data_IF_476581324691
#
_entry.id   IF_476581324691
#
_cell.length_a   1.000
_cell.length_b   1.000
_cell.length_c   1.000
_cell.angle_alpha   90.00
_cell.angle_beta   90.00
_cell.angle_gamma   90.00
#
_symmetry.space_group_name_H-M   'P 1'
#
loop_
_entity.id
_entity.type
_entity.pdbx_description
1 polymer ?
#
# COMPACT_ATOMS: atom_id res chain seq x y z
N UNK A 1 18.74 15.84 -17.17
CA UNK A 1 18.31 14.77 -16.79
C UNK A 1 19.91 13.94 -16.59
N UNK A 2 19.59 13.58 -15.11
CA UNK A 2 20.78 13.46 -14.76
C UNK A 2 20.68 11.52 -14.92
N UNK A 3 21.47 11.11 -15.67
CA UNK A 3 21.13 9.86 -15.82
C UNK A 3 21.43 8.63 -14.90
N UNK A 4 20.32 8.20 -14.06
CA UNK A 4 20.26 7.20 -13.02
C UNK A 4 21.77 6.11 -13.46
N UNK A 5 22.80 6.23 -12.51
CA UNK A 5 23.75 5.23 -12.55
C UNK A 5 22.80 3.93 -12.18
N UNK A 6 23.71 2.85 -13.06
CA UNK A 6 22.94 1.71 -13.25
C UNK A 6 24.60 1.14 -12.65
N UNK A 7 24.80 0.14 -12.27
CA UNK A 7 25.62 -1.22 -12.06
C UNK A 7 25.29 -2.68 -12.11
N UNK A 8 26.18 -3.39 -13.04
CA UNK A 8 26.03 -4.65 -13.45
C UNK A 8 26.27 -5.64 -12.07
N UNK A 9 25.20 -6.91 -11.83
CA UNK A 9 25.76 -7.47 -10.84
C UNK A 9 25.37 -9.05 -12.30
N UNK A 10 25.93 -10.13 -12.14
CA UNK A 10 25.39 -11.16 -12.31
C UNK A 10 25.39 -12.46 -11.65
N UNK A 11 24.18 -13.18 -11.54
CA UNK A 11 23.72 -14.61 -10.35
C UNK A 11 23.47 -15.38 -11.89
N UNK A 12 24.30 -16.60 -10.96
CA UNK A 12 23.69 -18.15 -11.75
C UNK A 12 22.28 -18.43 -11.35
N UNK A 13 21.45 -18.61 -12.06
CA UNK A 13 19.80 -19.06 -12.00
C UNK A 13 19.96 -20.15 -12.79
N UNK A 14 19.00 -21.22 -11.59
CA UNK A 14 18.40 -22.04 -12.33
C UNK A 14 17.92 -22.03 -13.62
N UNK A 15 18.06 -23.31 -14.63
CA UNK A 15 17.52 -23.08 -16.09
C UNK A 15 15.71 -22.29 -16.20
N UNK A 16 15.27 -23.31 -15.44
CA UNK A 16 13.63 -23.76 -15.35
C UNK A 16 13.29 -22.51 -14.65
N UNK A 17 13.89 -21.82 -13.92
CA UNK A 17 13.50 -20.86 -13.38
C UNK A 17 13.50 -19.48 -14.17
N UNK A 18 14.85 -19.49 -14.73
CA UNK A 18 15.08 -18.69 -15.79
C UNK A 18 14.08 -18.29 -17.10
N UNK A 19 13.70 -19.81 -17.57
CA UNK A 19 12.78 -19.75 -18.59
C UNK A 19 11.10 -19.46 -18.41
N UNK A 20 10.95 -19.62 -17.25
CA UNK A 20 9.89 -18.91 -16.28
C UNK A 20 10.08 -17.42 -16.27
N UNK A 21 10.96 -16.95 -15.58
CA UNK A 21 10.99 -15.61 -15.72
C UNK A 21 10.78 -15.11 -17.16
N UNK A 22 11.44 -15.47 -17.95
CA UNK A 22 11.38 -15.06 -19.45
C UNK A 22 10.11 -15.11 -20.28
N UNK A 23 9.20 -15.83 -20.17
CA UNK A 23 7.95 -16.12 -20.55
C UNK A 23 7.35 -15.11 -19.45
N UNK A 24 7.61 -15.02 -18.19
CA UNK A 24 6.33 -13.24 -17.94
C UNK A 24 6.94 -12.17 -18.27
N UNK A 25 8.24 -12.29 -18.51
CA UNK A 25 8.86 -10.70 -19.05
C UNK A 25 7.75 -10.82 -20.86
N UNK A 26 7.81 -11.58 -21.32
CA UNK A 26 7.68 -11.61 -22.80
C UNK A 26 5.76 -11.34 -22.38
N UNK A 27 5.17 -12.14 -21.37
CA UNK A 27 3.18 -11.78 -21.46
C UNK A 27 3.12 -10.29 -21.12
N UNK A 28 4.08 -9.54 -20.04
CA UNK A 28 3.95 -8.24 -19.84
C UNK A 28 4.42 -7.41 -20.49
N UNK A 29 5.24 -7.79 -22.05
CA UNK A 29 5.91 -6.65 -22.98
C UNK A 29 6.92 -6.12 -22.10
N UNK A 30 7.98 -6.36 -21.68
CA UNK A 30 9.16 -6.31 -20.44
C UNK A 30 10.23 -7.20 -20.52
N UNK A 31 11.37 -6.27 -20.71
CA UNK A 31 12.87 -6.93 -20.36
C UNK A 31 12.82 -7.84 -19.04
N UNK A 32 13.51 -9.57 -18.92
CA UNK A 32 13.88 -9.72 -18.06
C UNK A 32 14.42 -9.09 -16.84
N UNK A 33 15.51 -8.16 -17.09
CA UNK A 33 16.18 -7.63 -16.27
C UNK A 33 15.25 -6.15 -15.28
N UNK A 34 14.27 -6.05 -16.59
CA UNK A 34 13.30 -5.07 -16.13
C UNK A 34 12.06 -5.60 -15.10
N UNK A 35 12.07 -7.46 -15.39
CA UNK A 35 10.50 -7.94 -14.17
C UNK A 35 11.79 -7.97 -13.43
N UNK A 36 12.98 -8.26 -13.67
CA UNK A 36 14.47 -8.39 -12.13
C UNK A 36 14.15 -7.82 -11.39
N UNK A 37 14.10 -6.33 -11.96
CA UNK A 37 14.56 -4.78 -10.88
C UNK A 37 13.40 -4.33 -10.20
N UNK A 38 12.25 -5.20 -10.91
CA UNK A 38 10.97 -4.60 -10.24
C UNK A 38 10.64 -5.57 -8.63
N UNK A 39 11.12 -7.29 -9.49
CA UNK A 39 11.06 -8.16 -7.98
C UNK A 39 11.74 -7.43 -6.99
N UNK A 40 13.27 -7.32 -7.22
CA UNK A 40 14.23 -6.84 -5.98
C UNK A 40 13.89 -5.69 -5.41
N UNK A 41 13.09 -4.47 -6.16
CA UNK A 41 12.51 -3.41 -5.62
C UNK A 41 11.26 -3.59 -4.38
N UNK A 42 10.61 -4.47 -5.35
CA UNK A 42 9.91 -4.24 -4.33
C UNK A 42 9.84 -5.45 -3.29
N UNK A 43 10.51 -6.81 -2.90
CA UNK A 43 11.04 -7.08 -2.03
C UNK A 43 12.00 -6.06 -0.99
N UNK A 44 12.63 -5.30 -1.33
CA UNK A 44 13.58 -4.25 -0.88
C UNK A 44 12.58 -3.79 0.12
N UNK A 45 11.86 -3.12 -1.10
CA UNK A 45 10.51 -1.71 -0.21
C UNK A 45 9.58 -2.23 0.40
N UNK A 46 8.98 -3.56 0.40
CA UNK A 46 8.04 -4.41 1.09
C UNK A 46 8.43 -5.71 1.63
N UNK A 47 8.79 -6.57 0.77
CA UNK A 47 8.91 -8.04 1.03
C UNK A 47 9.60 -8.32 2.10
N UNK A 48 10.82 -7.79 2.57
CA UNK A 48 11.27 -7.66 3.58
C UNK A 48 10.64 -7.29 5.18
N UNK A 49 10.02 -6.89 4.92
CA UNK A 49 9.43 -6.34 6.13
C UNK A 49 8.26 -7.02 6.47
N UNK A 50 7.28 -7.19 5.58
CA UNK A 50 6.27 -7.61 5.54
C UNK A 50 6.10 -8.54 6.89
N UNK A 51 6.60 -9.98 6.54
CA UNK A 51 6.37 -10.91 7.81
C UNK A 51 6.78 -10.23 9.23
N UNK A 52 7.94 -9.57 9.11
CA UNK A 52 7.93 -8.89 10.63
C UNK A 52 7.22 -7.54 11.48
N UNK A 53 6.34 -6.94 10.68
CA UNK A 53 5.50 -6.50 10.72
C UNK A 53 3.89 -7.30 11.16
N UNK A 54 3.68 -8.79 10.86
CA UNK A 54 2.67 -9.85 11.60
C UNK A 54 1.54 -9.49 10.51
N UNK A 55 2.11 -8.96 9.10
CA UNK A 55 0.76 -9.01 7.54
C UNK A 55 0.90 -10.67 7.31
N UNK A 56 0.12 -11.04 7.22
CA UNK A 56 -0.78 -12.17 6.49
C UNK A 56 -1.47 -12.16 5.27
N UNK A 57 -1.29 -12.48 3.94
CA UNK A 57 -1.82 -12.67 2.85
C UNK A 57 -3.16 -13.02 2.69
N UNK A 58 -4.47 -12.19 2.82
CA UNK A 58 -5.56 -12.71 3.11
C UNK A 58 -6.10 -12.64 1.29
N UNK A 59 -7.17 -13.56 0.45
CA UNK A 59 -7.92 -13.28 -0.32
C UNK A 59 -9.22 -12.46 -0.41
N UNK A 60 -9.46 -10.92 -1.21
CA UNK A 60 -10.37 -9.91 -1.00
C UNK A 60 -11.58 -10.51 -0.93
N UNK A 61 -11.74 -11.68 -0.99
CA UNK A 61 -13.24 -12.42 -1.28
C UNK A 61 -13.67 -12.36 0.86
N UNK A 62 -12.27 -13.16 1.20
CA UNK A 62 -12.53 -13.18 2.26
C UNK A 62 -12.75 -12.04 3.31
N UNK A 63 -11.96 -10.90 3.35
CA UNK A 63 -12.08 -9.66 3.69
C UNK A 63 -13.51 -9.23 3.05
N UNK A 64 -14.00 -9.49 2.16
CA UNK A 64 -15.59 -8.95 1.54
C UNK A 64 -16.51 -9.71 2.83
N UNK A 65 -16.00 -10.76 2.94
CA UNK A 65 -17.58 -11.55 3.39
C UNK A 65 -17.20 -11.49 5.41
N UNK A 66 -16.00 -11.21 5.57
CA UNK A 66 -15.36 -10.39 6.89
C UNK A 66 -16.24 -9.41 7.35
N UNK A 67 -16.30 -8.32 6.86
CA UNK A 67 -16.30 -7.04 6.67
C UNK A 67 -18.05 -6.81 6.80
N UNK A 68 -18.62 -7.48 6.00
CA UNK A 68 -19.91 -7.72 5.96
C UNK A 68 -20.66 -8.31 7.19
N UNK A 69 -20.14 -8.46 7.62
CA UNK A 69 -20.93 -9.27 9.21
C UNK A 69 -20.39 -8.17 10.66
N UNK A 70 -19.22 -7.65 10.27
CA UNK A 70 -19.39 -6.28 10.99
C UNK A 70 -20.29 -5.02 11.23
N UNK A 71 -20.91 -4.63 11.77
CA UNK A 71 -22.17 -3.54 12.10
C UNK A 71 -20.68 -2.05 12.01
N UNK A 72 -21.17 -0.82 11.66
CA UNK A 72 -20.54 0.34 11.40
C UNK A 72 -20.07 0.61 12.78
N UNK A 73 -20.65 1.03 13.93
CA UNK A 73 -19.89 1.30 15.08
C UNK A 73 -18.60 -0.04 15.41
N UNK A 74 -18.74 -1.48 15.41
CA UNK A 74 -17.89 -2.01 15.48
C UNK A 74 -16.68 -1.86 14.37
N UNK A 75 -17.08 -1.81 13.51
CA UNK A 75 -16.12 -1.45 12.42
C UNK A 75 -14.88 -0.24 12.89
N UNK A 76 -16.21 0.96 13.33
CA UNK A 76 -15.26 1.99 13.81
C UNK A 76 -14.11 1.76 15.25
N UNK A 77 -15.04 1.25 16.10
CA UNK A 77 -14.51 0.65 17.24
C UNK A 77 -12.99 0.36 17.18
N UNK A 78 -12.93 -0.77 15.79
CA UNK A 78 -12.03 -1.50 15.56
C UNK A 78 -10.89 -0.85 14.90
N UNK A 79 -11.30 0.35 13.92
CA UNK A 79 -10.67 1.01 13.61
C UNK A 79 -9.51 1.80 14.76
N UNK A 80 -10.47 2.50 15.66
CA UNK A 80 -10.27 3.78 16.78
C UNK A 80 -9.42 2.46 17.81
N UNK A 81 -9.67 1.34 18.34
CA UNK A 81 -8.90 0.47 19.48
C UNK A 81 -7.75 -0.36 18.87
N UNK A 82 -7.48 -0.57 17.71
CA UNK A 82 -6.89 -1.25 17.04
C UNK A 82 -5.82 -0.89 15.80
N UNK A 83 -6.84 -0.42 14.89
CA UNK A 83 -6.41 -0.46 13.52
C UNK A 83 -5.47 1.18 13.12
N UNK A 84 -5.18 2.14 13.73
CA UNK A 84 -4.77 3.10 14.10
C UNK A 84 -3.02 3.14 14.60
N UNK A 85 -3.05 2.30 16.07
CA UNK A 85 -1.73 1.78 16.46
C UNK A 85 -1.29 0.82 15.37
N UNK A 86 -1.83 -0.33 14.88
CA UNK A 86 -1.24 -0.78 14.01
C UNK A 86 -0.46 -0.81 12.57
N UNK A 87 -1.30 0.37 11.89
CA UNK A 87 -0.89 1.31 11.27
C UNK A 87 0.51 2.11 11.48
N UNK A 88 0.37 2.72 12.73
CA UNK A 88 1.28 3.58 13.03
C UNK A 88 2.58 2.94 12.96
N UNK A 89 2.43 1.89 13.73
CA UNK A 89 3.65 0.81 14.39
C UNK A 89 4.97 0.34 12.80
N UNK A 90 3.53 -0.65 11.73
CA UNK A 90 4.06 -0.53 10.73
C UNK A 90 4.83 0.60 9.68
N UNK A 91 4.33 1.36 9.67
CA UNK A 91 4.53 2.71 9.22
C UNK A 91 6.16 3.15 9.72
N UNK A 92 6.35 3.19 10.98
CA UNK A 92 7.60 3.66 11.98
C UNK A 92 8.75 2.52 11.68
N UNK A 93 8.26 1.05 11.99
CA UNK A 93 8.88 0.19 11.82
C UNK A 93 9.77 0.27 10.37
N UNK A 94 9.08 0.49 9.18
CA UNK A 94 9.62 0.37 7.88
C UNK A 94 9.85 1.76 7.12
N UNK A 95 9.98 2.72 8.12
CA UNK A 95 10.70 3.93 7.36
C UNK A 95 11.28 5.08 8.69
N UNK A 96 11.19 4.49 9.64
CA UNK A 96 12.04 4.82 10.88
C UNK A 96 11.69 5.72 12.02
N UNK A 97 10.43 6.67 11.12
CA UNK A 97 10.31 7.88 11.44
C UNK A 97 8.47 7.84 11.19
N UNK A 98 7.88 8.96 11.75
CA UNK A 98 6.07 9.32 11.41
C UNK A 98 6.12 10.74 11.44
N UNK A 99 6.20 10.98 10.18
CA UNK A 99 6.27 12.56 9.58
C UNK A 99 5.49 12.02 7.68
N UNK A 100 4.36 13.13 7.64
CA UNK A 100 4.24 13.08 6.47
C UNK A 100 4.10 12.22 5.35
N UNK A 101 5.76 12.55 4.52
CA UNK A 101 6.77 12.48 3.96
C UNK A 101 6.98 10.73 4.09
N UNK A 102 7.17 10.11 4.78
CA UNK A 102 7.52 9.14 5.71
C UNK A 102 6.20 7.74 5.59
N UNK A 103 4.76 8.96 5.83
CA UNK A 103 3.71 7.93 6.16
C UNK A 103 3.58 7.93 4.46
N UNK A 104 3.17 8.64 3.77
CA UNK A 104 2.55 8.70 2.06
C UNK A 104 3.91 7.76 1.59
N UNK A 105 5.10 8.12 1.56
CA UNK A 105 5.94 6.79 0.91
C UNK A 105 5.21 5.52 1.57
N UNK A 106 5.19 5.00 2.88
CA UNK A 106 4.72 3.87 3.85
C UNK A 106 3.38 3.08 3.06
N UNK A 107 2.38 4.53 2.69
CA UNK A 107 0.97 3.96 2.06
C UNK A 107 1.44 3.63 0.65
N UNK A 108 1.83 4.58 -0.34
CA UNK A 108 1.99 4.22 -1.59
C UNK A 108 2.63 2.97 -1.67
N UNK A 109 3.95 2.41 -0.60
CA UNK A 109 4.70 1.34 -1.04
C UNK A 109 3.74 0.17 -0.85
N UNK A 110 2.59 0.40 0.23
CA UNK A 110 2.09 -0.73 0.52
C UNK A 110 0.38 -0.54 -0.35
N UNK A 111 -0.12 0.22 -0.66
CA UNK A 111 -1.44 0.23 -2.17
C UNK A 111 -0.25 -0.61 -2.98
N UNK A 112 1.04 -0.09 -3.54
CA UNK A 112 1.62 -0.96 -4.65
C UNK A 112 1.88 -2.48 -4.12
N UNK A 113 2.17 -2.63 -2.97
CA UNK A 113 2.15 -4.29 -3.11
C UNK A 113 1.32 -5.26 -2.54
N UNK A 114 -0.14 -4.04 -2.94
CA UNK A 114 -1.89 -4.68 -2.48
C UNK A 114 -1.95 -5.17 -3.63
N UNK A 115 -3.47 -5.79 -3.84
CA UNK A 115 -4.24 -5.83 -4.95
C UNK A 115 -5.13 -4.87 -5.52
N UNK A 116 -4.98 -3.49 -5.15
CA UNK A 116 -5.65 -2.23 -5.07
C UNK A 116 -5.17 -1.34 -5.82
N UNK A 117 -5.94 -1.28 -7.29
CA UNK A 117 -5.55 0.28 -7.83
C UNK A 117 -5.67 1.65 -7.37
N UNK A 118 -4.25 2.23 -7.62
CA UNK A 118 -4.42 3.50 -6.89
C UNK A 118 -4.17 4.76 -7.88
N UNK A 119 -4.75 5.80 -8.02
CA UNK A 119 -4.43 6.77 -8.20
C UNK A 119 -3.71 7.78 -7.46
N UNK A 120 -2.89 8.38 -7.55
CA UNK A 120 -2.27 10.02 -7.09
C UNK A 120 -2.32 10.78 -7.93
N UNK A 121 -2.21 11.98 -7.40
CA UNK A 121 -2.07 13.25 -8.72
C UNK A 121 -1.93 14.36 -7.50
N UNK A 122 -0.72 15.74 -7.46
CA UNK A 122 -0.77 16.61 -6.75
C UNK A 122 -1.10 17.87 -7.56
N UNK A 123 -1.16 18.73 -7.35
CA UNK A 123 -1.94 19.95 -7.79
C UNK A 123 -1.86 21.05 -6.80
N UNK A 124 -1.14 21.89 -7.13
CA UNK A 124 -0.71 22.89 -6.17
C UNK A 124 -0.34 22.87 -4.81
N UNK A 125 0.57 21.47 -4.39
CA UNK A 125 0.67 21.21 -3.08
C UNK A 125 -0.59 20.55 -2.69
N UNK A 126 -1.78 20.53 -3.12
CA UNK A 126 -2.66 19.52 -2.75
C UNK A 126 -2.49 18.12 -3.82
N UNK A 127 -2.62 17.16 -2.65
CA UNK A 127 -2.62 15.64 -3.05
C UNK A 127 -4.54 15.03 -2.63
N UNK A 128 -4.38 14.38 -3.71
CA UNK A 128 -5.66 13.34 -4.11
C UNK A 128 -4.99 12.23 -4.52
N UNK A 129 -5.88 11.39 -3.95
CA UNK A 129 -5.48 9.75 -3.70
C UNK A 129 -6.89 9.22 -4.00
N UNK A 130 -7.13 8.26 -4.87
CA UNK A 130 -8.01 7.50 -5.35
C UNK A 130 -7.53 5.97 -5.25
N UNK A 131 -8.24 5.16 -4.66
CA UNK A 131 -8.03 3.65 -4.20
C UNK A 131 -9.12 2.80 -4.37
N UNK A 132 -8.89 1.93 -5.54
CA UNK A 132 -9.90 1.26 -5.75
C UNK A 132 -9.63 -0.12 -5.32
N UNK A 133 -10.86 -1.08 -4.58
CA UNK A 133 -10.30 -1.80 -3.83
C UNK A 133 -11.56 -2.94 -3.79
N UNK A 134 -12.94 -2.36 -3.94
CA UNK A 134 -14.45 -3.53 -4.25
C UNK A 134 -14.60 -4.72 -2.97
N UNK A 135 -14.22 -4.00 -1.64
CA UNK A 135 -14.43 -4.79 -0.44
C UNK A 135 -15.86 -4.88 0.30
N UNK A 136 -16.22 -3.38 -0.06
CA UNK A 136 -17.39 -3.21 0.81
C UNK A 136 -17.57 -1.74 1.82
N UNK A 137 -18.70 -1.43 2.04
CA UNK A 137 -18.82 -0.03 2.46
C UNK A 137 -17.86 -0.33 4.19
N UNK A 138 -18.10 -0.82 5.23
CA UNK A 138 -17.51 -1.10 6.07
C UNK A 138 -15.91 -1.20 6.14
N UNK A 139 -15.50 -1.84 5.05
CA UNK A 139 -13.62 -1.76 4.76
C UNK A 139 -13.49 -0.39 4.40
N UNK A 140 -13.96 0.41 3.57
CA UNK A 140 -13.97 1.68 3.74
C UNK A 140 -13.93 2.61 4.57
N UNK A 141 -15.34 2.43 5.16
CA UNK A 141 -15.07 3.07 6.86
C UNK A 141 -14.37 2.87 7.55
N UNK A 142 -13.55 1.51 7.65
CA UNK A 142 -12.35 1.27 8.49
C UNK A 142 -11.21 2.40 8.01
N UNK A 143 -11.07 2.26 6.88
CA UNK A 143 -9.77 2.70 6.52
C UNK A 143 -9.62 4.56 6.36
N UNK A 144 -11.19 4.61 6.12
CA UNK A 144 -11.61 6.03 6.31
C UNK A 144 -11.39 6.67 8.00
N UNK A 145 -11.53 5.79 8.72
CA UNK A 145 -11.26 6.28 10.46
C UNK A 145 -9.99 5.62 11.02
N UNK A 146 -9.45 5.02 10.08
CA UNK A 146 -7.74 4.93 10.55
C UNK A 146 -7.10 6.50 9.92
N UNK A 147 -7.24 6.35 8.62
CA UNK A 147 -6.28 7.91 7.85
C UNK A 147 -6.57 8.94 8.72
N UNK A 148 -8.24 9.58 8.89
CA UNK A 148 -8.61 10.31 10.06
C UNK A 148 -8.00 10.03 11.23
N UNK A 149 -7.99 9.36 11.74
CA UNK A 149 -7.41 9.06 12.97
C UNK A 149 -5.35 9.13 12.91
N UNK A 150 -4.67 9.00 11.95
CA UNK A 150 -3.24 9.36 11.78
C UNK A 150 -3.07 10.56 11.21
N UNK A 151 -3.81 11.20 10.51
CA UNK A 151 -3.39 12.45 10.09
C UNK A 151 -4.11 13.26 11.50
N UNK A 152 -4.83 13.59 12.16
CA UNK A 152 -5.35 14.38 13.07
C UNK A 152 -4.31 13.76 14.41
N UNK A 153 -4.37 13.11 14.63
CA UNK A 153 -3.82 12.66 15.99
C UNK A 153 -1.87 12.56 16.09
N UNK A 154 -1.84 12.75 14.78
CA UNK A 154 -0.03 12.23 14.43
C UNK A 154 0.48 13.62 13.62
N UNK A 155 -0.12 13.25 12.84
CA UNK A 155 0.12 14.17 12.03
C UNK A 155 0.07 15.44 11.72
N UNK A 156 -0.79 15.75 12.70
CA UNK A 156 -1.79 17.22 13.00
C UNK A 156 -2.05 17.83 11.78
N UNK A 157 -2.73 17.29 10.99
CA UNK A 157 -3.16 17.53 9.44
C UNK A 157 -4.79 17.37 9.25
N UNK A 158 -5.35 18.39 8.62
CA UNK A 158 -6.47 17.71 7.73
C UNK A 158 -6.98 17.09 6.82
N UNK A 159 -7.58 16.18 6.83
CA UNK A 159 -8.09 15.36 5.53
C UNK A 159 -9.17 14.76 5.10
N UNK A 160 -9.40 15.07 4.14
CA UNK A 160 -11.00 14.77 3.63
C UNK A 160 -10.83 13.50 3.18
N UNK A 161 -11.89 12.69 3.48
CA UNK A 161 -11.63 11.58 2.89
C UNK A 161 -13.55 10.86 2.53
N UNK A 162 -13.57 10.51 1.16
CA UNK A 162 -14.84 10.58 0.34
C UNK A 162 -14.66 8.85 0.66
N UNK A 163 -15.80 8.11 0.87
CA UNK A 163 -15.76 6.96 0.73
C UNK A 163 -17.49 6.15 -0.15
N UNK A 164 -16.91 4.66 -0.32
CA UNK A 164 -18.58 4.19 -1.23
C UNK A 164 -17.69 2.74 -0.85
N UNK A 165 -18.38 1.78 -1.34
CA UNK A 165 -18.49 0.38 -1.31
C UNK A 165 -17.09 -0.24 -2.23
N UNK A 166 -16.70 0.99 -3.05
CA UNK A 166 -16.11 -0.18 -4.09
C UNK A 166 -14.68 0.73 -4.17
N UNK A 167 -14.83 2.21 -3.47
CA UNK A 167 -13.21 3.17 -4.01
C UNK A 167 -13.20 3.96 -2.60
N UNK A 168 -12.37 4.53 -2.28
CA UNK A 168 -11.90 6.04 -1.57
C UNK A 168 -11.14 6.58 -2.19
N UNK A 169 -11.13 8.02 -1.91
CA UNK A 169 -10.35 9.57 -2.39
C UNK A 169 -10.24 10.10 -0.78
N UNK A 170 -9.08 10.58 -0.73
CA UNK A 170 -8.33 10.73 -0.04
C UNK A 170 -7.52 12.64 -0.59
N UNK A 171 -8.06 13.61 0.07
CA UNK A 171 -7.45 14.36 -0.47
C UNK A 171 -6.78 15.37 0.89
N UNK A 172 -5.73 16.45 0.36
CA UNK A 172 -5.72 16.92 1.91
C UNK A 172 -3.91 18.20 1.18
N UNK A 173 -4.09 19.04 1.75
CA UNK A 173 -2.92 19.69 1.22
C UNK A 173 -1.81 19.69 2.53
N UNK A 174 -0.59 19.65 1.45
CA UNK A 174 0.39 19.93 2.28
C UNK A 174 0.91 20.73 3.10
#
# INVERSE_FOLDING_TARGET
MSSKKSSTISFRLDQDLLDMLKKESEKQDISVNTLANQIFKRYIEWGRFEPKVGMVPVAKQILNALFKKINEKETIELATKVGRDIVRDMAVFMKGKMDLDSFLSWFETRMKASAFEMNHTITNEHHSYIVKHDIGYNWSLYHQKVLELIFTDILEKKVNIEISESMMKIAFDE
#
